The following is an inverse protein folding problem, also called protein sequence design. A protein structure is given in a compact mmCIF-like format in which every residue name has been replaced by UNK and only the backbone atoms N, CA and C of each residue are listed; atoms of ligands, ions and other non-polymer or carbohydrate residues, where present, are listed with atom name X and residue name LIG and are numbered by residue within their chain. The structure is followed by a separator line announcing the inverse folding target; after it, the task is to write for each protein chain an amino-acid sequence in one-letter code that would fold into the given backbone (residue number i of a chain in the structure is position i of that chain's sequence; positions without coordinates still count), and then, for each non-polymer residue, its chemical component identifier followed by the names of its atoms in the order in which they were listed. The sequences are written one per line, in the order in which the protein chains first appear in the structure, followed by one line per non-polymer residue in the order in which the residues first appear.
data_IF_020614970343
#
_entry.id   IF_020614970343
#
_cell.length_a   1.000
_cell.length_b   1.000
_cell.length_c   1.000
_cell.angle_alpha   90.00
_cell.angle_beta   90.00
_cell.angle_gamma   90.00
#
_symmetry.space_group_name_H-M   'P 1'
#
loop_
_entity.id
_entity.type
_entity.pdbx_description
1 polymer ?
#
# COMPACT_ATOMS: atom_id res chain seq x y z
N UNK A 1 6.05 32.06 35.61
CA UNK A 1 5.93 31.00 35.36
C UNK A 1 5.17 30.60 33.83
N UNK A 2 5.58 30.16 33.30
CA UNK A 2 5.56 30.16 31.32
C UNK A 2 4.30 29.85 31.01
N UNK A 3 3.28 30.95 30.30
CA UNK A 3 2.34 30.95 29.46
C UNK A 3 2.41 29.46 28.19
N UNK A 4 3.46 30.21 27.61
CA UNK A 4 4.24 29.50 26.52
C UNK A 4 4.08 28.26 26.16
N UNK A 5 4.07 27.06 27.29
CA UNK A 5 4.31 26.07 27.60
C UNK A 5 2.78 25.05 26.77
N UNK A 6 1.62 25.74 26.81
CA UNK A 6 0.49 25.19 26.59
C UNK A 6 0.01 25.21 25.33
N UNK A 7 1.01 25.87 23.97
CA UNK A 7 0.58 25.64 22.46
C UNK A 7 1.38 24.67 21.96
N UNK A 8 2.17 23.96 22.71
CA UNK A 8 2.86 23.11 22.29
C UNK A 8 2.14 21.68 21.93
N UNK A 9 1.33 21.72 22.82
CA UNK A 9 0.16 20.39 22.48
C UNK A 9 -0.74 20.25 21.23
N UNK A 10 -0.35 20.34 20.08
CA UNK A 10 -0.66 20.46 18.73
C UNK A 10 -0.19 19.05 18.08
N UNK A 11 -1.19 18.55 18.48
CA UNK A 11 -1.13 16.75 17.28
C UNK A 11 0.02 16.57 16.95
N UNK A 12 0.33 15.37 17.68
CA UNK A 12 1.09 14.01 17.41
C UNK A 12 0.24 13.27 16.58
N UNK A 13 -0.06 13.62 15.52
CA UNK A 13 -0.56 12.52 14.64
C UNK A 13 -0.03 10.91 14.54
N UNK A 14 -0.25 10.20 15.60
CA UNK A 14 -0.20 8.69 15.38
C UNK A 14 -0.91 8.19 14.06
N UNK A 15 -1.21 9.08 12.78
CA UNK A 15 -2.04 8.53 11.93
C UNK A 15 -1.66 7.45 11.15
N UNK A 16 -2.79 6.52 11.88
CA UNK A 16 -2.20 4.64 10.97
C UNK A 16 -1.95 4.82 9.36
N UNK A 17 -1.17 3.70 9.50
CA UNK A 17 -0.29 4.10 7.82
C UNK A 17 -1.08 3.09 7.02
N UNK A 18 -1.26 3.89 6.08
CA UNK A 18 -2.17 3.20 4.99
C UNK A 18 -1.65 1.74 4.47
N UNK A 19 -2.64 1.13 3.82
CA UNK A 19 -2.58 -0.12 3.12
C UNK A 19 -1.31 0.57 1.98
N UNK A 20 -1.99 1.29 1.46
CA UNK A 20 -0.75 1.29 -0.10
C UNK A 20 0.08 2.02 0.65
N UNK A 21 0.67 2.94 1.58
CA UNK A 21 1.96 3.32 1.86
C UNK A 21 2.51 1.61 2.32
N UNK A 22 2.25 1.23 2.84
CA UNK A 22 2.95 0.02 3.75
C UNK A 22 3.26 -0.70 2.24
N UNK A 23 2.77 -0.93 1.12
CA UNK A 23 2.86 -1.56 -0.30
C UNK A 23 4.09 -0.93 -0.42
N UNK A 24 3.16 0.23 -0.53
CA UNK A 24 4.82 1.39 -1.67
C UNK A 24 5.93 1.57 -0.76
N UNK A 25 6.49 0.95 0.71
CA UNK A 25 7.26 1.37 1.20
C UNK A 25 7.83 -0.53 0.99
N UNK A 26 7.49 -1.20 0.95
CA UNK A 26 7.78 -2.80 0.36
C UNK A 26 8.53 -2.62 -0.76
N UNK A 27 8.07 -2.59 -1.96
CA UNK A 27 8.05 -2.39 -3.03
C UNK A 27 8.98 -1.43 -3.54
N UNK A 28 9.26 -0.50 -3.24
CA UNK A 28 10.09 0.31 -3.33
C UNK A 28 11.79 0.06 -3.10
N UNK A 29 12.26 -0.52 -2.45
CA UNK A 29 13.79 -1.02 -2.39
C UNK A 29 14.04 -1.89 -3.53
N UNK A 30 13.40 -2.68 -4.20
CA UNK A 30 13.64 -3.79 -5.02
C UNK A 30 13.68 -3.29 -5.87
N UNK A 31 14.95 -3.83 -6.96
CA UNK A 31 15.10 -3.56 -8.25
C UNK A 31 14.69 -4.33 -8.85
N UNK A 32 13.69 -4.35 -9.07
CA UNK A 32 12.59 -5.08 -10.24
C UNK A 32 11.55 -4.13 -10.31
N UNK A 33 10.20 -4.19 -11.38
CA UNK A 33 8.77 -3.81 -11.41
C UNK A 33 7.98 -4.86 -10.63
N UNK A 34 7.02 -4.60 -9.33
CA UNK A 34 6.44 -4.91 -8.85
C UNK A 34 5.21 -4.84 -8.88
N UNK A 35 3.91 -5.46 -9.68
CA UNK A 35 2.65 -5.23 -9.84
C UNK A 35 1.92 -6.14 -8.43
N UNK A 36 0.94 -5.11 -7.85
CA UNK A 36 0.12 -5.49 -6.65
C UNK A 36 -1.57 -5.65 -7.28
N UNK A 37 -2.04 -6.51 -6.94
CA UNK A 37 -3.36 -6.03 -7.05
C UNK A 37 -3.90 -6.67 -6.27
N UNK A 38 -4.80 -5.88 -5.55
CA UNK A 38 -5.63 -6.24 -4.03
C UNK A 38 -7.05 -5.97 -4.15
N UNK A 39 -8.41 -6.64 -4.10
CA UNK A 39 -9.64 -7.33 -4.38
C UNK A 39 -10.11 -7.35 -2.82
N UNK A 40 -10.90 -6.71 -1.82
CA UNK A 40 -11.47 -6.48 -0.97
C UNK A 40 -13.19 -7.40 -1.78
N UNK A 41 -13.40 -8.87 -1.23
CA UNK A 41 -14.64 -9.58 -1.98
C UNK A 41 -15.55 -9.24 -1.47
N UNK A 42 -16.51 -8.48 -0.18
CA UNK A 42 -17.26 -8.23 0.62
C UNK A 42 -17.31 -6.57 -0.08
N UNK A 43 -16.45 -5.87 0.33
CA UNK A 43 -16.32 -4.53 0.02
C UNK A 43 -16.20 -4.03 -0.92
N UNK A 44 -15.80 -5.08 -2.24
CA UNK A 44 -14.76 -4.57 -3.49
C UNK A 44 -14.29 -3.35 -3.51
N UNK A 45 -13.41 -2.83 -2.06
CA UNK A 45 -12.20 -2.01 -2.19
C UNK A 45 -11.45 -2.55 -3.20
N UNK A 46 -11.00 -2.01 -4.47
CA UNK A 46 -9.49 -2.07 -4.94
C UNK A 46 -8.40 -1.47 -4.82
N UNK A 47 -7.54 -1.97 -4.37
CA UNK A 47 -6.06 -0.87 -4.74
C UNK A 47 -4.65 -1.82 -4.95
N UNK A 48 -4.12 -0.75 -6.01
CA UNK A 48 -2.77 -1.76 -6.80
C UNK A 48 -1.74 -0.99 -6.70
N UNK A 49 -0.50 -1.22 -7.51
CA UNK A 49 0.61 -1.15 -7.81
C UNK A 49 0.64 -1.43 -9.09
N UNK A 50 1.37 -0.47 -10.47
CA UNK A 50 1.65 -0.67 -11.55
C UNK A 50 0.20 -1.92 -12.11
N UNK A 51 -0.78 -1.39 -11.94
CA UNK A 51 -2.02 -2.49 -12.15
C UNK A 51 -2.30 -2.61 -13.70
N UNK A 52 -1.83 -2.01 -14.38
CA UNK A 52 -1.92 -1.97 -16.04
C UNK A 52 -0.76 -2.01 -16.77
N UNK A 53 0.30 -2.61 -15.58
CA UNK A 53 1.43 -3.07 -16.34
C UNK A 53 1.44 -4.80 -16.90
N UNK A 54 2.36 -5.09 -17.56
CA UNK A 54 1.96 -6.70 -18.09
C UNK A 54 3.06 -7.08 -17.49
N UNK A 55 2.85 -8.37 -16.75
CA UNK A 55 3.62 -9.69 -16.23
C UNK A 55 3.73 -10.82 -16.68
N UNK A 56 4.67 -10.94 -16.90
CA UNK A 56 4.91 -12.94 -16.93
C UNK A 56 4.45 -14.05 -16.28
N UNK A 57 3.35 -14.22 -16.24
CA UNK A 57 2.08 -15.06 -15.33
C UNK A 57 3.24 -16.59 -14.49
N UNK A 58 4.24 -16.48 -15.74
CA UNK A 58 5.12 -18.30 -15.33
C UNK A 58 4.09 -19.05 -14.73
N UNK A 59 4.31 -20.52 -14.04
CA UNK A 59 2.96 -21.29 -13.85
C UNK A 59 1.46 -20.31 -12.65
N UNK A 60 1.28 -19.48 -12.89
CA UNK A 60 0.47 -18.90 -12.68
C UNK A 60 -0.90 -19.22 -13.42
N UNK A 61 -0.07 -19.54 -15.09
CA UNK A 61 -1.24 -19.34 -16.26
C UNK A 61 -1.90 -20.69 -16.03
N UNK A 62 -1.36 -21.67 -15.05
CA UNK A 62 -2.33 -22.99 -14.55
C UNK A 62 -3.60 -22.98 -13.90
N UNK A 63 -3.64 -21.55 -13.47
CA UNK A 63 -4.88 -21.59 -12.53
C UNK A 63 -6.24 -20.86 -13.73
N UNK A 64 -5.93 -20.57 -14.61
CA UNK A 64 -7.16 -20.28 -15.72
C UNK A 64 -7.17 -21.34 -16.68
N UNK A 65 -6.04 -22.29 -16.89
CA UNK A 65 -5.82 -23.21 -18.06
C UNK A 65 -7.30 -24.89 -16.94
N UNK A 66 -7.16 -24.53 -15.37
CA UNK A 66 -7.43 -25.75 -14.53
C UNK A 66 -9.43 -25.87 -14.62
#
# INVERSE_FOLDING_TARGET
MNVVFLLASHGAFAQEETLQAKISRIVAPMRAEVGVSILGIEDRKALGVNEESKFPMQSVFKFPLA
#
